data_IF_650230375189
#
_entry.id   IF_650230375189
#
_cell.length_a   1.000
_cell.length_b   1.000
_cell.length_c   1.000
_cell.angle_alpha   90.00
_cell.angle_beta   90.00
_cell.angle_gamma   90.00
#
_symmetry.space_group_name_H-M   'P 1'
#
loop_
_entity.id
_entity.type
_entity.pdbx_description
1 polymer ?
#
# COMPACT_ATOMS: atom_id res chain seq x y z
N UNK A 1 10.58 -19.11 5.72
CA UNK A 1 10.36 -17.14 5.85
C UNK A 1 11.46 -16.57 7.03
N UNK A 2 12.18 -15.54 6.36
CA UNK A 2 13.32 -15.19 7.44
C UNK A 2 12.65 -14.22 8.65
N UNK A 3 11.18 -14.22 8.05
CA UNK A 3 10.80 -12.74 8.35
C UNK A 3 9.37 -12.69 9.37
N UNK A 4 9.36 -13.84 10.41
CA UNK A 4 7.86 -14.20 10.90
C UNK A 4 7.31 -12.82 11.73
N UNK A 5 8.33 -11.90 11.47
CA UNK A 5 7.48 -10.64 12.44
C UNK A 5 5.97 -9.71 11.64
N UNK A 6 6.20 -10.25 10.47
CA UNK A 6 5.11 -9.91 9.32
C UNK A 6 4.31 -10.97 9.32
N UNK A 7 4.40 -12.25 9.53
CA UNK A 7 3.87 -12.78 9.56
C UNK A 7 2.19 -13.23 10.41
N UNK A 8 0.71 -13.36 9.83
CA UNK A 8 -0.40 -13.26 10.38
C UNK A 8 -0.92 -14.42 10.28
N UNK A 9 -1.59 -15.03 11.25
CA UNK A 9 -2.80 -16.33 11.12
C UNK A 9 -3.87 -15.76 10.94
N UNK A 10 -4.49 -15.90 10.04
CA UNK A 10 -6.14 -15.14 9.60
C UNK A 10 -7.05 -15.62 11.14
N UNK A 11 -7.32 -14.30 11.59
CA UNK A 11 -8.68 -15.33 12.88
C UNK A 11 -8.19 -15.02 13.99
N UNK A 12 -6.96 -14.59 14.39
CA UNK A 12 -6.06 -15.12 15.42
C UNK A 12 -5.75 -13.17 15.68
N UNK A 13 -6.37 -12.45 17.10
CA UNK A 13 -5.86 -11.30 16.81
C UNK A 13 -4.34 -11.16 17.08
N UNK A 14 -3.93 -10.09 16.66
CA UNK A 14 -2.81 -9.95 16.85
C UNK A 14 -2.20 -8.49 17.60
N UNK A 15 -1.15 -8.51 19.04
CA UNK A 15 -1.09 -7.08 19.51
C UNK A 15 -0.36 -6.34 18.52
N UNK A 16 -0.86 -5.14 18.68
CA UNK A 16 -0.12 -3.81 18.33
C UNK A 16 1.47 -3.77 18.59
N UNK A 17 2.68 -4.18 17.56
CA UNK A 17 3.85 -4.00 17.91
C UNK A 17 4.19 -2.72 17.64
N UNK A 18 5.14 -2.30 18.30
CA UNK A 18 5.96 -0.90 18.13
C UNK A 18 6.86 -0.86 16.80
N UNK A 19 7.06 -2.44 15.82
CA UNK A 19 7.44 -2.47 14.21
C UNK A 19 6.65 -1.67 13.34
N UNK A 20 5.04 -1.42 13.72
CA UNK A 20 4.58 -0.87 13.00
C UNK A 20 4.88 -0.01 12.16
N UNK A 21 6.18 1.05 12.29
CA UNK A 21 6.64 2.05 11.19
C UNK A 21 6.69 1.20 10.09
N UNK A 22 7.63 -0.03 10.31
CA UNK A 22 8.59 -1.03 8.78
C UNK A 22 7.06 -1.29 8.14
N UNK A 23 5.97 -1.86 8.88
CA UNK A 23 5.10 -3.17 8.38
C UNK A 23 4.12 -1.39 7.58
N UNK A 24 4.18 -0.45 8.47
CA UNK A 24 3.61 0.53 7.22
C UNK A 24 3.76 0.60 5.73
N UNK A 25 4.60 0.84 5.60
CA UNK A 25 5.20 0.82 4.09
C UNK A 25 4.78 -0.25 2.79
N UNK A 26 4.31 -1.71 3.58
CA UNK A 26 4.19 -2.60 2.73
C UNK A 26 2.50 -2.32 3.08
N UNK A 27 1.26 -1.75 3.85
CA UNK A 27 0.13 -1.69 4.50
C UNK A 27 -0.45 -1.02 3.21
N UNK A 28 -1.81 -1.89 2.47
CA UNK A 28 -2.44 -1.04 1.55
C UNK A 28 -3.23 -0.37 2.03
N UNK A 29 -3.65 0.19 0.92
CA UNK A 29 -4.23 1.49 0.91
C UNK A 29 -5.87 1.97 1.56
N UNK A 30 -6.84 0.32 1.67
CA UNK A 30 -7.43 0.29 2.31
C UNK A 30 -7.46 -0.12 3.60
N UNK A 31 -6.63 -0.45 4.37
CA UNK A 31 -5.92 -0.73 5.53
C UNK A 31 -5.71 0.86 6.34
N UNK A 32 -5.18 1.50 5.48
CA UNK A 32 -4.62 2.72 5.86
C UNK A 32 -5.98 3.47 6.17
N UNK A 33 -6.91 3.27 5.39
CA UNK A 33 -8.28 3.92 5.78
C UNK A 33 -8.86 3.77 6.60
N UNK A 34 -8.49 2.43 7.24
CA UNK A 34 -9.34 1.92 8.46
C UNK A 34 -10.26 1.08 8.17
N UNK A 35 -9.69 -0.16 7.14
CA UNK A 35 -10.72 -1.46 6.81
C UNK A 35 -9.91 -2.03 7.58
N UNK A 36 -11.15 -3.17 8.63
CA UNK A 36 -10.43 -4.01 9.44
C UNK A 36 -10.61 -4.88 8.44
N UNK A 37 -11.25 -5.78 7.41
CA UNK A 37 -11.12 -6.42 6.19
C UNK A 37 -9.46 -6.96 5.83
N UNK A 38 -8.97 -7.74 6.71
CA UNK A 38 -7.60 -8.39 6.00
C UNK A 38 -7.51 -9.57 5.46
N UNK A 39 -7.76 -9.54 4.25
CA UNK A 39 -8.09 -10.54 2.94
C UNK A 39 -6.65 -10.79 2.42
N UNK A 40 -6.54 -11.72 1.25
CA UNK A 40 -5.58 -12.39 0.32
C UNK A 40 -5.05 -10.52 -0.42
N UNK A 41 -5.72 -9.93 -0.53
CA UNK A 41 -5.64 -8.76 -1.72
C UNK A 41 -4.48 -8.09 -0.50
N UNK A 42 -4.47 -7.78 0.75
CA UNK A 42 -3.73 -7.24 1.48
C UNK A 42 -2.51 -7.77 1.65
N UNK A 43 -2.26 -8.74 1.40
CA UNK A 43 -0.56 -9.67 1.09
C UNK A 43 -0.15 -9.88 -0.31
N UNK A 44 -1.29 -9.28 -0.84
CA UNK A 44 -0.87 -8.81 -2.72
C UNK A 44 -0.51 -8.19 -2.54
N UNK A 45 -0.89 -6.93 -2.01
CA UNK A 45 -0.38 -5.41 -2.06
C UNK A 45 0.85 -5.55 -1.35
N UNK A 46 1.10 -6.23 -0.24
CA UNK A 46 2.38 -6.25 0.64
C UNK A 46 3.70 -6.80 -0.54
N UNK A 47 3.32 -8.24 -0.86
CA UNK A 47 4.26 -8.68 -2.06
C UNK A 47 4.46 -7.54 -3.21
N UNK A 48 3.62 -7.02 -3.57
CA UNK A 48 4.33 -6.23 -4.79
C UNK A 48 4.98 -5.06 -4.32
N UNK A 49 4.87 -4.30 -2.94
CA UNK A 49 5.96 -3.52 -2.78
C UNK A 49 7.22 -3.86 -2.21
N UNK A 50 7.05 -5.45 -2.50
CA UNK A 50 8.29 -6.00 -1.69
C UNK A 50 9.35 -6.34 -2.69
N UNK A 51 8.57 -6.66 -4.07
CA UNK A 51 8.92 -7.21 -5.26
C UNK A 51 9.76 -6.06 -6.09
N UNK A 52 9.19 -4.69 -5.97
CA UNK A 52 9.76 -3.70 -6.21
C UNK A 52 10.77 -2.78 -5.91
N UNK A 53 10.92 -3.70 -4.15
CA UNK A 53 11.95 -2.59 -3.06
C UNK A 53 13.30 -4.01 -3.81
N UNK A 54 12.79 -4.80 -3.80
CA UNK A 54 13.93 -6.15 -4.25
C UNK A 54 14.88 -5.93 -5.42
N UNK A 55 13.84 -5.14 -6.73
CA UNK A 55 14.58 -4.80 -7.80
C UNK A 55 15.56 -3.29 -8.07
N UNK A 56 14.52 -2.21 -7.00
CA UNK A 56 14.93 -0.87 -7.05
C UNK A 56 15.79 -1.07 -5.76
N UNK A 57 15.69 -2.12 -5.03
CA UNK A 57 16.82 -1.77 -3.34
C UNK A 57 16.31 -0.88 -2.37
N UNK A 58 15.41 -0.26 -2.83
CA UNK A 58 14.97 1.24 -1.84
C UNK A 58 13.44 1.05 -1.84
N UNK A 59 12.23 0.80 -0.88
CA UNK A 59 11.24 0.96 -1.08
C UNK A 59 10.74 1.68 -1.54
N UNK A 60 9.27 1.52 -1.90
CA UNK A 60 8.58 1.91 -3.23
C UNK A 60 7.87 3.23 -2.34
N UNK A 61 7.13 3.25 -1.12
CA UNK A 61 6.59 4.11 -0.34
C UNK A 61 6.80 3.86 1.15
N UNK A 62 8.07 5.02 1.37
CA UNK A 62 8.27 4.92 2.52
C UNK A 62 7.94 5.85 3.27
N UNK A 63 6.65 5.71 3.79
CA UNK A 63 5.83 7.01 4.26
C UNK A 63 6.09 7.39 5.93
N UNK A 64 5.92 8.20 7.23
CA UNK A 64 6.23 8.14 7.97
C UNK A 64 4.90 8.01 8.87
N UNK A 65 4.27 8.10 8.41
CA UNK A 65 2.64 7.95 9.16
C UNK A 65 1.32 7.55 8.10
N UNK A 66 0.32 7.11 8.67
CA UNK A 66 -0.60 6.48 7.56
C UNK A 66 -1.04 7.64 6.72
N UNK A 67 -1.02 8.91 7.02
CA UNK A 67 -1.25 10.00 5.79
C UNK A 67 -0.08 10.00 5.06
N UNK A 68 0.72 10.22 5.16
CA UNK A 68 2.11 10.49 4.55
C UNK A 68 2.23 9.02 3.48
N UNK A 69 2.34 7.74 4.20
CA UNK A 69 1.92 6.79 3.59
C UNK A 69 0.88 6.85 2.04
N UNK A 70 -0.34 6.96 2.64
CA UNK A 70 -1.32 7.00 1.45
C UNK A 70 -0.94 8.53 0.61
N UNK A 71 -0.37 9.28 0.78
CA UNK A 71 -0.18 10.46 -0.22
C UNK A 71 1.40 10.21 -0.66
N UNK A 72 2.48 9.16 -0.23
CA UNK A 72 2.78 8.52 -1.49
C UNK A 72 2.44 7.19 -2.46
N UNK A 73 1.52 6.49 -1.37
CA UNK A 73 0.81 5.93 -3.01
C UNK A 73 0.18 6.53 -3.54
N UNK A 74 -0.53 7.74 -3.41
CA UNK A 74 -1.28 8.21 -4.09
C UNK A 74 -0.86 9.29 -4.99
N UNK A 75 0.21 9.65 -4.87
CA UNK A 75 1.51 10.18 -5.78
C UNK A 75 1.79 9.49 -6.99
N UNK A 76 1.94 8.18 -6.67
CA UNK A 76 2.37 7.06 -7.85
C UNK A 76 1.46 6.79 -8.63
N UNK A 77 0.51 5.73 -7.99
CA UNK A 77 -0.83 5.28 -8.08
C UNK A 77 -1.95 6.03 -8.71
N UNK A 78 -1.95 7.29 -8.29
CA UNK A 78 -3.25 8.47 -8.59
C UNK A 78 -3.96 8.47 -7.72
N UNK A 79 -4.83 9.25 -7.30
CA UNK A 79 -5.40 9.37 -6.57
C UNK A 79 -7.09 8.71 -7.01
N UNK A 80 -7.25 7.66 -6.28
CA UNK A 80 -8.49 6.67 -5.99
C UNK A 80 -9.96 7.47 -6.66
N UNK A 81 -10.92 7.31 -7.79
CA UNK A 81 -11.84 7.80 -7.96
C UNK A 81 -12.58 7.01 -7.47
N UNK A 82 -14.14 7.47 -7.26
CA UNK A 82 -15.41 6.83 -6.82
C UNK A 82 -15.90 5.48 -7.29
N UNK A 83 -15.91 5.74 -8.97
CA UNK A 83 -16.18 4.67 -9.96
C UNK A 83 -15.23 3.59 -10.09
N UNK A 84 -13.75 3.88 -9.49
CA UNK A 84 -12.87 3.29 -9.66
C UNK A 84 -12.91 2.34 -8.61
N UNK A 85 -13.59 3.01 -6.96
CA UNK A 85 -13.29 1.55 -5.87
C UNK A 85 -14.48 2.32 -5.05
N UNK A 86 -15.60 1.29 -5.56
CA UNK A 86 -17.03 1.16 -4.64
C UNK A 86 -16.61 1.09 -3.65
N UNK A 87 -17.37 1.78 -2.49
CA UNK A 87 -17.00 1.64 -0.97
C UNK A 87 -15.95 2.46 -0.32
N UNK A 88 -15.04 3.54 -1.30
CA UNK A 88 -14.02 3.95 0.19
C UNK A 88 -14.47 5.09 0.22
N UNK A 89 -15.53 6.19 0.51
CA UNK A 89 -16.54 6.27 0.94
C UNK A 89 -17.12 6.00 2.68
N UNK A 90 -17.08 4.88 2.30
CA UNK A 90 -17.52 4.23 3.65
C UNK A 90 -16.19 3.79 4.63
N UNK A 91 -15.43 4.13 4.27
CA UNK A 91 -13.92 3.67 4.95
C UNK A 91 -14.11 4.58 6.05
N UNK A 92 -13.76 3.99 7.43
CA UNK A 92 -14.04 4.87 8.58
C UNK A 92 -13.22 5.90 8.51
N UNK A 93 -11.82 5.75 7.86
CA UNK A 93 -10.90 6.94 7.72
C UNK A 93 -10.25 8.13 6.67
N UNK A 94 -11.92 7.24 5.45
CA UNK A 94 -11.43 8.05 4.60
C UNK A 94 -11.75 9.77 4.64
N UNK A 95 -12.98 10.21 5.76
CA UNK A 95 -13.21 11.84 5.51
C UNK A 95 -11.73 12.20 6.11
N UNK A 96 -10.87 11.44 7.32
CA UNK A 96 -9.91 11.89 8.22
C UNK A 96 -8.73 12.49 6.75
N UNK A 97 -8.57 11.13 6.36
CA UNK A 97 -7.25 11.26 5.90
C UNK A 97 -7.33 12.08 4.26
N UNK A 98 -8.82 11.79 3.33
CA UNK A 98 -8.97 11.92 2.02
C UNK A 98 -9.72 13.85 1.34
N UNK A 99 -10.01 14.80 3.16
CA UNK A 99 -10.34 16.16 2.96
C UNK A 99 -9.94 16.34 2.42
N UNK A 100 -8.17 16.71 2.63
CA UNK A 100 -7.35 17.95 2.29
C UNK A 100 -6.43 16.93 1.19
N UNK A 101 -6.49 16.01 1.00
CA UNK A 101 -5.44 15.11 0.07
C UNK A 101 -5.48 15.89 -1.20
N UNK A 102 -4.29 16.25 -1.90
CA UNK A 102 -4.47 16.52 -3.34
C UNK A 102 -4.85 15.57 -4.22
N UNK A 103 -5.65 15.88 -5.62
CA UNK A 103 -5.72 14.97 -6.68
C UNK A 103 -4.14 14.80 -7.36
N UNK A 104 -4.04 13.75 -7.82
CA UNK A 104 -2.81 12.72 -8.57
C UNK A 104 -3.01 11.70 -9.33
N UNK A 105 -2.42 12.34 -10.49
CA UNK A 105 -2.37 11.42 -11.30
C UNK A 105 -1.83 9.83 -11.24
N UNK A 106 -1.96 9.07 -12.23
CA UNK A 106 -1.03 7.66 -12.15
C UNK A 106 0.27 7.80 -12.80
N UNK A 107 1.25 7.52 -12.23
CA UNK A 107 2.29 7.21 -12.83
C UNK A 107 2.93 6.01 -13.56
N UNK A 108 3.61 6.25 -14.85
CA UNK A 108 3.80 4.74 -15.02
C UNK A 108 5.04 4.39 -14.02
N UNK A 109 4.78 2.72 -13.89
CA UNK A 109 5.69 1.88 -13.30
C UNK A 109 6.79 2.07 -13.80
N UNK A 110 7.18 1.85 -15.16
CA UNK A 110 8.26 2.12 -15.48
C UNK A 110 9.72 3.24 -15.32
N UNK A 111 8.57 4.18 -14.77
CA UNK A 111 9.60 5.22 -14.67
C UNK A 111 10.07 5.00 -13.08
N UNK A 112 9.45 4.07 -12.33
CA UNK A 112 9.57 4.04 -10.97
C UNK A 112 10.64 2.57 -10.51
N UNK A 113 10.27 1.76 -11.43
CA UNK A 113 10.92 0.92 -11.21
C UNK A 113 11.56 0.17 -12.87
N UNK A 114 12.61 0.86 -13.34
CA UNK A 114 13.15 1.00 -14.69
C UNK A 114 13.94 0.00 -15.30
N UNK A 115 14.22 -1.08 -14.11
CA UNK A 115 14.92 -2.54 -14.63
C UNK A 115 14.56 -3.65 -14.81
N UNK A 116 13.11 -3.40 -14.47
CA UNK A 116 11.82 -4.64 -14.40
C UNK A 116 11.29 -4.55 -16.45
N UNK A 117 11.67 -5.67 -17.09
CA UNK A 117 10.80 -5.95 -17.97
C UNK A 117 9.20 -5.58 -17.80
N UNK A 118 8.73 -5.95 -19.44
CA UNK A 118 7.26 -5.68 -19.69
C UNK A 118 6.30 -6.95 -18.73
N UNK A 119 7.04 -8.08 -19.11
CA UNK A 119 6.48 -9.17 -17.80
C UNK A 119 6.80 -8.70 -16.70
N UNK A 120 7.69 -8.22 -15.67
CA UNK A 120 7.62 -7.91 -14.50
C UNK A 120 6.78 -6.84 -14.12
N UNK A 121 6.84 -5.80 -14.82
CA UNK A 121 5.79 -4.43 -15.28
C UNK A 121 4.19 -4.93 -14.83
N UNK A 122 4.20 -6.14 -15.70
CA UNK A 122 2.80 -6.60 -15.90
C UNK A 122 2.21 -7.04 -14.63
N UNK A 123 3.16 -7.87 -14.54
CA UNK A 123 3.02 -8.56 -12.78
C UNK A 123 2.85 -7.74 -11.54
N UNK A 124 3.61 -6.16 -11.88
CA UNK A 124 3.66 -5.75 -10.24
C UNK A 124 2.20 -5.12 -10.61
N UNK A 125 1.85 -4.18 -11.58
CA UNK A 125 0.59 -3.86 -11.67
C UNK A 125 -0.45 -4.29 -11.16
#
# INVERSE_FOLDING_TARGET
MADFGLARAFGIPVKNFTHEVVTLWYRAPDILLGSKNYTTSVDIWSVGCIFAEIVNRTPLFAGQNDLDQLTKIFQIRGTPQLDEWPGLTELPLYEQHMANMQNHQQKPLNQLVPQLDEAGLDLLE
#
